data_IF_573434553676
#
_entry.id   IF_573434553676
#
_cell.length_a   1.000
_cell.length_b   1.000
_cell.length_c   1.000
_cell.angle_alpha   90.00
_cell.angle_beta   90.00
_cell.angle_gamma   90.00
#
_symmetry.space_group_name_H-M   'P 1'
#
loop_
_entity.id
_entity.type
_entity.pdbx_description
1 polymer ?
#
# COMPACT_ATOMS: atom_id res chain seq x y z
N UNK A 1 -3.39 -20.85 -5.23
CA UNK A 1 -3.04 -19.27 -5.64
C UNK A 1 -2.48 -19.61 -7.47
N UNK A 2 -2.43 -17.84 -7.21
CA UNK A 2 -1.51 -17.70 -8.80
C UNK A 2 -0.59 -17.85 -8.91
N UNK A 3 0.75 -18.60 -9.80
CA UNK A 3 1.86 -18.53 -9.64
C UNK A 3 3.05 -16.93 -10.15
N UNK A 4 2.18 -16.30 -11.11
CA UNK A 4 2.89 -14.95 -11.32
C UNK A 4 2.79 -14.24 -9.80
N UNK A 5 1.70 -13.89 -9.29
CA UNK A 5 1.56 -13.16 -8.37
C UNK A 5 2.04 -13.75 -6.97
N UNK A 6 2.31 -15.30 -7.20
CA UNK A 6 3.38 -15.65 -5.86
C UNK A 6 4.43 -15.66 -5.92
N UNK A 7 5.36 -15.39 -7.56
CA UNK A 7 6.48 -15.09 -7.68
C UNK A 7 6.87 -13.80 -7.64
N UNK A 8 6.10 -12.74 -8.15
CA UNK A 8 6.48 -11.04 -7.70
C UNK A 8 6.31 -11.21 -6.49
N UNK A 9 5.50 -11.46 -5.18
CA UNK A 9 5.65 -11.50 -4.03
C UNK A 9 7.14 -12.33 -3.56
N UNK A 10 7.16 -13.53 -3.89
CA UNK A 10 8.90 -13.80 -3.21
C UNK A 10 9.66 -13.15 -3.78
N UNK A 11 9.83 -12.47 -5.03
CA UNK A 11 10.72 -11.82 -5.61
C UNK A 11 11.16 -10.39 -4.44
N UNK A 12 10.07 -9.89 -3.36
CA UNK A 12 9.96 -9.04 -2.90
C UNK A 12 11.10 -9.33 -1.73
N UNK A 13 11.27 -10.73 -1.52
CA UNK A 13 11.68 -11.20 0.01
C UNK A 13 13.23 -10.87 0.57
N UNK A 14 14.00 -10.97 -1.16
CA UNK A 14 15.45 -10.34 -0.58
C UNK A 14 15.52 -9.37 -0.04
N UNK A 15 14.65 -8.45 -0.20
CA UNK A 15 14.57 -6.89 0.61
C UNK A 15 14.60 -7.47 1.89
N UNK A 16 14.47 -5.70 2.29
CA UNK A 16 14.27 -5.67 4.03
C UNK A 16 12.75 -6.25 4.45
N UNK A 17 12.69 -6.83 5.85
CA UNK A 17 11.47 -7.11 6.36
C UNK A 17 10.79 -6.29 5.83
N UNK A 18 10.27 -4.86 6.18
CA UNK A 18 9.40 -3.83 6.24
C UNK A 18 8.78 -3.70 4.67
N UNK A 19 9.59 -3.80 3.38
CA UNK A 19 9.40 -4.30 2.05
C UNK A 19 9.25 -5.90 1.53
N UNK A 20 8.84 -6.16 1.90
CA UNK A 20 7.94 -7.76 2.26
C UNK A 20 6.63 -7.43 1.57
N UNK A 21 6.54 -8.05 0.64
CA UNK A 21 5.28 -7.96 0.27
C UNK A 21 4.64 -9.78 0.68
N UNK A 22 3.46 -9.73 1.18
CA UNK A 22 2.38 -10.84 1.54
C UNK A 22 1.33 -11.33 1.02
N UNK A 23 0.98 -12.46 0.84
CA UNK A 23 -0.93 -12.93 0.47
C UNK A 23 -1.09 -12.79 2.05
N UNK A 24 -2.08 -11.80 2.06
CA UNK A 24 -2.54 -11.39 3.43
C UNK A 24 -4.42 -11.84 3.06
N UNK A 25 -4.73 -13.18 3.96
CA UNK A 25 -6.23 -13.93 3.65
C UNK A 25 -6.99 -12.46 4.05
N UNK A 26 -8.53 -12.54 2.79
CA UNK A 26 -9.25 -11.18 3.15
C UNK A 26 -9.72 -11.87 4.75
N UNK A 27 -10.53 -13.01 5.33
CA UNK A 27 -10.78 -12.90 6.68
C UNK A 27 -9.84 -12.20 7.56
N UNK A 28 -8.45 -11.60 7.06
CA UNK A 28 -7.88 -11.29 8.59
C UNK A 28 -8.55 -9.77 8.49
N UNK A 29 -9.20 -9.45 7.66
CA UNK A 29 -9.64 -7.90 7.64
C UNK A 29 -10.88 -7.81 8.29
N UNK A 30 -11.30 -7.13 9.60
CA UNK A 30 -12.51 -6.22 10.26
C UNK A 30 -12.59 -5.18 9.19
N UNK A 31 -13.96 -4.58 10.08
CA UNK A 31 -14.53 -3.46 9.55
C UNK A 31 -14.36 -2.92 8.06
N UNK A 32 -14.59 -3.16 7.16
CA UNK A 32 -14.27 -3.01 6.08
C UNK A 32 -15.22 -2.12 5.28
N UNK A 33 -14.62 -0.91 4.86
CA UNK A 33 -15.65 0.60 4.61
C UNK A 33 -15.02 0.83 3.60
N UNK A 34 -16.31 0.98 3.18
CA UNK A 34 -15.71 1.87 1.53
C UNK A 34 -15.83 3.10 1.69
N UNK A 35 -14.70 4.02 0.90
CA UNK A 35 -14.16 5.05 1.19
C UNK A 35 -14.56 5.99 -0.16
N UNK A 36 -13.73 5.42 -1.24
CA UNK A 36 -14.32 5.91 -3.01
C UNK A 36 -14.18 4.62 -3.55
N UNK A 37 -14.98 5.68 -5.01
CA UNK A 37 -15.32 4.80 -6.24
C UNK A 37 -14.96 5.24 -7.47
N UNK A 38 -13.50 4.95 -8.23
CA UNK A 38 -13.30 5.36 -9.67
C UNK A 38 -14.00 4.39 -10.26
N UNK A 39 -13.62 4.77 -11.65
CA UNK A 39 -14.07 3.97 -12.96
C UNK A 39 -13.45 2.69 -12.85
N UNK A 40 -12.15 2.05 -12.32
CA UNK A 40 -11.12 1.29 -12.39
C UNK A 40 -10.76 0.50 -11.47
N UNK A 41 -11.55 1.09 -9.92
CA UNK A 41 -11.08 0.74 -8.56
C UNK A 41 -11.98 1.30 -7.53
N UNK A 42 -12.11 -0.03 -6.73
CA UNK A 42 -12.51 1.00 -5.46
C UNK A 42 -11.95 1.08 -4.33
N UNK A 43 -12.16 1.78 -3.46
CA UNK A 43 -10.95 1.88 -2.37
C UNK A 43 -11.79 1.71 -1.17
N UNK A 44 -11.44 1.13 0.01
CA UNK A 44 -12.02 0.20 1.22
C UNK A 44 -10.63 1.03 2.06
N UNK A 45 -11.48 0.98 3.74
CA UNK A 45 -10.82 1.03 4.58
C UNK A 45 -10.69 -0.22 5.23
N UNK A 46 -10.01 -0.90 5.86
CA UNK A 46 -9.90 -2.06 6.93
C UNK A 46 -8.95 -1.96 8.47
N UNK A 47 -9.51 -2.57 9.35
CA UNK A 47 -8.58 -3.31 10.24
C UNK A 47 -8.24 -4.33 10.11
N UNK A 48 -6.79 -4.43 9.92
CA UNK A 48 -5.67 -5.65 9.62
C UNK A 48 -5.32 -6.10 10.99
N UNK A 49 -5.79 -6.82 11.68
CA UNK A 49 -5.47 -7.49 12.75
C UNK A 49 -4.26 -8.02 13.17
N UNK A 50 -3.48 -8.84 12.23
CA UNK A 50 -2.01 -9.03 12.43
C UNK A 50 -1.28 -7.59 12.53
N UNK A 51 -1.35 -7.09 11.10
CA UNK A 51 -0.77 -5.83 10.72
C UNK A 51 0.82 -6.37 10.26
N UNK A 52 1.55 -5.10 9.90
CA UNK A 52 3.15 -5.83 9.17
C UNK A 52 3.89 -6.00 9.59
N UNK A 53 4.75 -7.27 9.06
CA UNK A 53 5.84 -7.73 9.90
C UNK A 53 6.93 -6.71 10.07
N UNK A 54 7.22 -6.67 11.20
CA UNK A 54 8.42 -6.14 12.76
C UNK A 54 9.98 -6.33 11.83
N UNK A 55 9.94 -7.72 11.86
CA UNK A 55 10.55 -8.42 12.36
C UNK A 55 11.00 -10.00 12.12
N UNK A 56 12.10 -10.81 12.31
CA UNK A 56 12.04 -12.17 12.11
C UNK A 56 13.44 -12.62 13.00
N UNK A 57 12.91 -13.29 14.15
CA UNK A 57 14.37 -14.32 14.71
C UNK A 57 14.06 -15.29 14.31
N UNK A 58 15.86 -16.20 14.85
CA UNK A 58 16.29 -17.26 14.00
C UNK A 58 15.37 -18.95 14.42
N UNK A 59 13.85 -18.76 13.48
CA UNK A 59 13.61 -20.13 12.98
C UNK A 59 11.95 -19.73 14.20
N UNK A 60 11.15 -19.58 14.24
CA UNK A 60 9.98 -20.05 13.49
C UNK A 60 8.55 -18.95 13.36
N UNK A 61 8.83 -17.61 13.76
CA UNK A 61 7.31 -16.93 13.52
C UNK A 61 7.72 -15.50 13.13
N UNK A 62 7.17 -14.65 12.60
CA UNK A 62 7.15 -13.35 11.58
C UNK A 62 6.74 -12.84 13.51
N UNK A 63 7.62 -11.67 13.64
CA UNK A 63 7.20 -10.63 14.53
C UNK A 63 6.09 -8.87 14.13
N UNK A 64 4.45 -8.98 14.42
CA UNK A 64 3.72 -8.44 13.92
C UNK A 64 3.81 -6.88 14.72
N UNK A 65 2.96 -5.84 14.12
CA UNK A 65 3.25 -4.53 14.60
C UNK A 65 1.71 -4.97 15.46
N UNK A 66 0.84 -6.04 15.65
CA UNK A 66 -0.55 -5.89 15.49
C UNK A 66 -1.63 -4.94 14.85
N UNK A 67 -2.55 -4.62 15.37
CA UNK A 67 -3.80 -4.61 14.91
C UNK A 67 -3.37 -2.49 13.45
N UNK A 68 -3.28 -3.20 12.49
CA UNK A 68 -3.08 -1.51 12.04
C UNK A 68 -4.69 -1.14 10.71
N UNK A 69 -4.82 0.00 10.62
CA UNK A 69 -6.08 0.81 9.90
C UNK A 69 -5.03 0.53 8.48
N UNK A 70 -5.39 -0.26 7.44
CA UNK A 70 -5.26 -0.50 6.03
C UNK A 70 -5.83 0.04 4.94
N UNK A 71 -5.51 0.35 3.77
CA UNK A 71 -6.27 0.45 2.73
C UNK A 71 -6.52 -0.66 1.87
N UNK A 72 -7.31 -0.71 0.97
CA UNK A 72 -7.83 -2.24 0.75
C UNK A 72 -7.99 -1.27 -1.02
N UNK A 73 -7.77 -1.38 -1.83
CA UNK A 73 -7.54 -0.86 -3.23
C UNK A 73 -8.02 -2.58 -4.44
N UNK A 74 -9.10 -2.07 -4.51
CA UNK A 74 -10.01 -3.10 -5.29
C UNK A 74 -9.96 -2.78 -6.49
N UNK A 75 -8.83 -4.01 -7.54
CA UNK A 75 -8.61 -3.56 -9.22
C UNK A 75 -10.35 -4.65 -9.70
N UNK A 76 -11.25 -3.50 -10.50
CA UNK A 76 -12.63 -4.08 -10.97
C UNK A 76 -11.96 -5.00 -12.03
N UNK A 77 -12.70 -6.10 -12.24
CA UNK A 77 -12.25 -6.85 -13.73
C UNK A 77 -11.23 -7.64 -13.58
N UNK A 78 -10.77 -8.45 -12.42
CA UNK A 78 -9.06 -8.68 -11.94
C UNK A 78 -9.43 -10.08 -11.73
N UNK A 79 -10.78 -10.82 -11.47
CA UNK A 79 -11.12 -11.83 -11.12
C UNK A 79 -10.37 -12.97 -11.84
N UNK A 80 -10.14 -12.51 -13.19
CA UNK A 80 -8.87 -12.96 -14.46
C UNK A 80 -7.59 -11.94 -14.60
N UNK A 81 -6.67 -12.68 -14.06
CA UNK A 81 -5.28 -12.08 -14.00
C UNK A 81 -5.60 -11.25 -15.35
N UNK A 82 -5.51 -9.82 -15.10
CA UNK A 82 -5.09 -8.95 -16.05
C UNK A 82 -3.74 -8.36 -16.70
N UNK A 83 -3.07 -7.85 -17.52
CA UNK A 83 -1.85 -7.18 -17.72
C UNK A 83 -1.76 -6.20 -16.69
N UNK A 84 -3.25 -5.07 -16.34
CA UNK A 84 -2.47 -4.16 -15.81
C UNK A 84 -2.36 -4.39 -14.37
N UNK A 85 -3.08 -5.16 -13.85
CA UNK A 85 -3.20 -6.03 -12.27
C UNK A 85 -1.37 -6.27 -12.15
N UNK A 86 -0.58 -6.77 -13.25
CA UNK A 86 0.33 -7.64 -13.21
C UNK A 86 1.70 -6.72 -13.27
N UNK A 87 1.15 -5.78 -14.40
CA UNK A 87 1.79 -4.19 -14.32
C UNK A 87 2.39 -3.56 -12.69
N UNK A 88 0.70 -3.24 -12.33
CA UNK A 88 0.91 -2.48 -11.48
C UNK A 88 1.63 -3.40 -9.98
N UNK A 89 1.34 -4.92 -9.76
CA UNK A 89 2.27 -5.35 -8.91
C UNK A 89 4.10 -4.96 -9.28
N UNK A 90 4.20 -5.55 -10.69
CA UNK A 90 4.99 -5.06 -10.78
C UNK A 90 5.81 -3.88 -10.50
N UNK A 91 5.69 -2.81 -10.85
CA UNK A 91 5.97 -1.56 -10.71
C UNK A 91 5.95 -1.10 -8.74
N UNK A 92 4.71 -1.77 -8.28
CA UNK A 92 5.04 -1.46 -6.38
C UNK A 92 6.49 -2.28 -6.13
N UNK A 93 6.41 -4.06 -6.68
CA UNK A 93 7.49 -4.72 -6.30
C UNK A 93 9.09 -3.75 -6.94
N UNK A 94 9.34 -2.97 -7.73
CA UNK A 94 10.37 -2.69 -7.88
C UNK A 94 10.80 -1.05 -7.05
N UNK A 95 9.27 -0.57 -6.59
CA UNK A 95 9.40 0.61 -6.29
C UNK A 95 9.76 0.65 -4.72
N UNK A 96 9.74 -0.79 -3.99
CA UNK A 96 9.52 -0.89 -2.69
C UNK A 96 10.99 -0.66 -2.08
N UNK A 97 12.19 -0.87 -2.31
CA UNK A 97 12.79 -0.97 -2.04
C UNK A 97 13.39 0.42 -1.73
N UNK A 98 12.89 1.62 -2.28
CA UNK A 98 12.82 3.01 -2.20
C UNK A 98 11.90 3.73 -1.90
N UNK A 99 11.23 2.94 -1.25
CA UNK A 99 9.28 3.78 -0.65
C UNK A 99 9.51 4.48 0.45
N UNK A 100 10.55 4.45 1.30
CA UNK A 100 10.81 5.22 2.26
C UNK A 100 11.85 6.10 2.25
N UNK A 101 12.71 6.23 1.18
CA UNK A 101 13.55 7.28 0.64
C UNK A 101 12.90 8.49 0.23
N UNK A 102 12.27 7.78 -0.63
CA UNK A 102 11.06 8.70 -1.55
C UNK A 102 10.03 9.47 -0.82
N UNK A 103 9.55 8.77 0.53
CA UNK A 103 7.99 9.07 0.86
C UNK A 103 6.67 8.45 0.17
N UNK A 104 7.27 7.15 -0.37
CA UNK A 104 5.78 6.66 -1.37
C UNK A 104 4.63 6.16 -0.47
N UNK A 105 3.63 5.44 -0.63
CA UNK A 105 3.10 4.81 0.17
C UNK A 105 3.38 3.30 0.17
N UNK A 106 3.57 3.26 1.42
CA UNK A 106 3.84 1.65 1.60
C UNK A 106 2.90 0.48 1.27
N UNK A 107 2.98 -0.46 0.98
CA UNK A 107 2.32 -1.87 0.69
C UNK A 107 3.31 -2.40 1.28
N UNK A 108 1.96 -3.70 1.77
CA UNK A 108 2.00 -4.87 2.86
C UNK A 108 1.87 -5.70 2.03
N UNK A 109 0.97 -5.87 0.96
CA UNK A 109 0.51 -6.89 0.15
C UNK A 109 -0.39 -7.34 -0.76
N UNK A 110 -0.78 -8.19 -1.02
CA UNK A 110 -2.17 -8.70 -2.77
C UNK A 110 -3.20 -9.38 -1.55
N UNK A 111 -4.21 -9.23 -1.76
CA UNK A 111 -5.68 -10.22 -1.06
C UNK A 111 -6.16 -10.03 -2.32
N UNK A 112 -7.47 -11.12 -1.85
CA UNK A 112 -8.49 -11.58 -3.23
C UNK A 112 -9.90 -11.48 -2.40
N UNK A 113 -11.06 -10.72 -3.03
CA UNK A 113 -12.25 -11.19 -2.40
C UNK A 113 -12.61 -12.30 -2.79
N UNK A 114 -13.41 -12.76 -1.64
CA UNK A 114 -13.72 -14.14 -1.86
C UNK A 114 -15.17 -14.71 -2.63
N UNK A 115 -15.67 -13.12 -2.78
CA UNK A 115 -16.91 -12.95 -3.74
C UNK A 115 -16.70 -12.48 -5.21
N UNK A 116 -15.91 -12.08 -5.14
CA UNK A 116 -15.88 -11.02 -6.48
C UNK A 116 -14.84 -11.62 -7.89
N UNK A 117 -13.95 -12.24 -6.59
CA UNK A 117 -12.57 -13.18 -7.08
C UNK A 117 -11.58 -11.80 -7.48
N UNK A 118 -12.17 -10.64 -7.29
CA UNK A 118 -11.19 -9.12 -7.53
C UNK A 118 -9.54 -9.26 -6.57
N UNK A 119 -8.77 -8.89 -7.60
CA UNK A 119 -7.25 -8.74 -6.31
C UNK A 119 -7.42 -7.83 -6.12
N UNK A 120 -6.61 -7.31 -4.49
CA UNK A 120 -7.13 -6.15 -3.94
C UNK A 120 -5.04 -6.12 -3.46
N UNK A 121 -4.85 -4.54 -3.57
CA UNK A 121 -3.58 -4.34 -2.89
C UNK A 121 -3.66 -3.83 -1.80
N UNK A 122 -2.97 -4.13 -0.96
CA UNK A 122 -3.44 -3.65 0.62
C UNK A 122 -2.14 -2.90 0.93
N UNK A 123 -2.13 -1.69 1.34
CA UNK A 123 -1.38 -0.57 1.61
C UNK A 123 -1.37 0.49 2.30
N UNK A 124 -0.74 1.04 3.76
CA UNK A 124 -0.86 1.57 4.08
C UNK A 124 -1.44 2.91 4.66
N UNK A 125 -2.48 3.32 5.43
CA UNK A 125 -3.38 4.23 5.66
C UNK A 125 -2.97 5.73 5.85
N UNK A 126 -2.90 6.38 4.68
CA UNK A 126 -2.75 7.94 5.05
C UNK A 126 -3.71 8.95 6.04
N UNK A 127 -3.71 8.97 7.05
CA UNK A 127 -4.27 9.68 7.62
C UNK A 127 -5.05 11.01 7.82
N UNK A 128 -4.30 11.76 6.83
CA UNK A 128 -4.32 13.46 6.17
C UNK A 128 -5.10 13.44 4.47
N UNK A 129 -5.70 11.91 4.66
CA UNK A 129 -5.77 11.40 3.11
C UNK A 129 -5.02 11.88 1.94
N UNK A 130 -5.85 12.07 0.63
CA UNK A 130 -5.10 12.74 -0.24
C UNK A 130 -4.37 13.89 -0.38
N UNK A 131 -3.36 14.54 -1.06
CA UNK A 131 -3.24 15.60 -1.49
C UNK A 131 -4.03 16.65 -2.09
N UNK A 132 -5.16 16.24 -2.52
CA UNK A 132 -5.96 17.49 -3.16
C UNK A 132 -7.03 17.15 -2.06
N UNK A 133 -7.60 16.48 -1.39
CA UNK A 133 -8.10 16.89 0.20
C UNK A 133 -7.52 17.48 1.35
N UNK A 134 -6.32 17.40 1.10
CA UNK A 134 -5.38 17.90 2.57
C UNK A 134 -5.39 19.25 2.08
N UNK A 135 -4.89 19.82 0.62
CA UNK A 135 -4.66 21.34 0.09
C UNK A 135 -6.23 21.33 -0.24
N UNK A 136 -7.63 21.33 -0.58
CA UNK A 136 -9.06 21.90 -0.12
C UNK A 136 -8.72 22.43 1.21
N UNK A 137 -8.44 21.52 2.13
CA UNK A 137 -9.04 22.33 3.80
C UNK A 137 -7.97 22.95 4.46
N UNK A 138 -6.55 22.64 3.80
CA UNK A 138 -5.70 23.81 4.62
C UNK A 138 -4.69 24.52 3.41
N UNK A 139 -4.97 24.99 2.48
CA UNK A 139 -4.70 25.86 1.21
C UNK A 139 -4.36 27.35 2.64
N UNK A 140 -5.14 27.72 3.03
CA UNK A 140 -4.86 28.80 3.54
C UNK A 140 -3.64 28.90 4.48
N UNK A 141 -3.22 28.23 5.35
CA UNK A 141 -2.33 27.40 6.52
C UNK A 141 -0.82 27.36 5.52
N UNK A 142 -0.94 26.89 4.71
CA UNK A 142 0.34 26.78 3.98
C UNK A 142 1.06 27.79 4.09
N UNK A 143 2.28 27.87 4.31
CA UNK A 143 3.59 29.28 4.48
C UNK A 143 4.18 28.72 3.33
N UNK A 144 4.55 29.44 2.27
CA UNK A 144 5.43 29.48 1.56
C UNK A 144 6.93 29.93 2.15
N UNK A 145 7.48 29.45 2.67
CA UNK A 145 9.45 29.85 2.80
C UNK A 145 9.91 30.72 1.63
N UNK A 146 9.99 31.52 2.02
CA UNK A 146 11.05 32.57 1.17
C UNK A 146 12.18 31.77 0.38
N UNK A 147 11.84 31.78 -1.15
CA UNK A 147 12.85 31.03 -1.25
C UNK A 147 14.29 32.06 -1.85
N UNK A 148 14.22 33.28 -1.39
CA UNK A 148 14.69 34.57 -2.04
C UNK A 148 15.61 35.30 -1.68
N UNK A 149 16.70 34.43 -0.68
CA UNK A 149 17.91 35.02 0.01
C UNK A 149 18.93 34.75 0.10
N UNK A 150 19.30 34.04 -0.81
CA UNK A 150 20.81 34.03 -1.22
C UNK A 150 21.70 35.10 -1.87
N UNK A 151 22.26 35.99 -0.48
CA UNK A 151 22.79 37.39 -1.31
C UNK A 151 23.47 37.12 -2.37
N UNK A 152 23.23 37.49 -3.31
CA UNK A 152 24.27 37.82 -4.50
C UNK A 152 24.96 39.21 -4.05
N UNK A 153 25.98 38.86 -3.19
CA UNK A 153 26.81 40.04 -2.77
C UNK A 153 27.85 39.75 -4.57
N UNK A 154 27.38 41.53 -4.30
CA UNK A 154 28.25 42.74 -5.43
C UNK A 154 30.12 42.46 -4.99
#
# INVERSE_FOLDING_TARGET
GNLDIDNLIKATHKNMVQFRLEWIPYEDFKNVGNIAEGGFSMIFTALWEKGKITSYYDNRDFNRAGPETVVLKILKDSQNINSAFIKELRNITETLPNSYKRHIIQYYGVSQDPVTKNYIFVMSHMKQGSLHEYLSKNFNDIKWTDWGKSKRSK
#
